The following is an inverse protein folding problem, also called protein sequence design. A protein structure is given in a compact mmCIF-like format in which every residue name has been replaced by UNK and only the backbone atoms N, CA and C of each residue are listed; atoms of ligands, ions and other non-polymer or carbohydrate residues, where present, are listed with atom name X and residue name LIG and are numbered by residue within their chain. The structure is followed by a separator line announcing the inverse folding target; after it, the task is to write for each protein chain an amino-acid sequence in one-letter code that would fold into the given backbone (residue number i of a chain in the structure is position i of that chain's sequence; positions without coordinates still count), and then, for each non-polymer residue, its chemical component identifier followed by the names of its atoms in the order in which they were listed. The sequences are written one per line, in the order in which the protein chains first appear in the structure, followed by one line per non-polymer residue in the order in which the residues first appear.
data_IF_008547580596
#
_entry.id   IF_008547580596
#
_cell.length_a   1.000
_cell.length_b   1.000
_cell.length_c   1.000
_cell.angle_alpha   90.00
_cell.angle_beta   90.00
_cell.angle_gamma   90.00
#
_symmetry.space_group_name_H-M   'P 1'
#
loop_
_entity.id
_entity.type
_entity.pdbx_description
1 polymer ?
#
# COMPACT_ATOMS: atom_id res chain seq x y z
N UNK A 1 -16.54 -16.39 -20.92
CA UNK A 1 -16.53 -15.74 -19.32
C UNK A 1 -15.07 -14.45 -19.10
N UNK A 2 -16.02 -13.28 -19.43
CA UNK A 2 -14.65 -12.16 -18.56
C UNK A 2 -14.84 -11.89 -17.13
N UNK A 3 -13.62 -11.78 -16.57
CA UNK A 3 -13.96 -10.85 -15.55
C UNK A 3 -15.00 -9.53 -15.20
N UNK A 4 -15.57 -8.68 -16.51
CA UNK A 4 -16.77 -8.39 -16.02
C UNK A 4 -17.70 -9.08 -16.05
N UNK A 5 -18.04 -9.66 -16.91
CA UNK A 5 -19.46 -10.63 -16.77
C UNK A 5 -19.15 -11.42 -15.08
N UNK A 6 -18.35 -12.09 -14.53
CA UNK A 6 -18.12 -12.37 -13.43
C UNK A 6 -19.14 -11.44 -12.48
N UNK A 7 -18.12 -10.49 -12.63
CA UNK A 7 -18.32 -8.96 -11.23
C UNK A 7 -19.74 -8.70 -11.70
N UNK A 8 -20.24 -8.86 -12.98
CA UNK A 8 -21.85 -8.04 -13.25
C UNK A 8 -22.67 -9.24 -12.95
N UNK A 9 -22.43 -10.53 -12.54
CA UNK A 9 -23.38 -11.93 -12.99
C UNK A 9 -23.35 -12.21 -11.63
N UNK A 10 -22.52 -11.97 -10.39
CA UNK A 10 -22.03 -12.48 -9.05
C UNK A 10 -21.57 -11.52 -7.92
N UNK A 11 -22.25 -10.10 -8.21
CA UNK A 11 -21.85 -9.17 -7.32
C UNK A 11 -21.82 -9.54 -5.49
N UNK A 12 -22.42 -9.93 -4.91
CA UNK A 12 -22.79 -11.01 -3.84
C UNK A 12 -21.31 -11.55 -3.62
N UNK A 13 -20.79 -13.08 -4.14
CA UNK A 13 -19.72 -13.59 -4.47
C UNK A 13 -18.49 -12.67 -4.09
N UNK A 14 -18.27 -11.75 -5.46
CA UNK A 14 -17.14 -10.67 -5.43
C UNK A 14 -16.61 -10.01 -4.04
N UNK A 15 -18.14 -9.37 -3.85
CA UNK A 15 -17.91 -8.81 -2.31
C UNK A 15 -17.16 -9.64 -1.43
N UNK A 16 -17.68 -11.26 -0.78
CA UNK A 16 -17.16 -11.86 -0.32
C UNK A 16 -15.85 -11.97 -0.31
N UNK A 17 -15.56 -11.88 -1.46
CA UNK A 17 -14.35 -12.46 -1.70
C UNK A 17 -13.00 -11.50 -1.79
N UNK A 18 -13.76 -10.25 -2.05
CA UNK A 18 -12.87 -8.78 -1.59
C UNK A 18 -12.72 -8.60 -0.14
N UNK A 19 -13.65 -9.18 0.22
CA UNK A 19 -13.62 -9.24 2.36
C UNK A 19 -12.44 -9.65 2.80
N UNK A 20 -11.77 -10.58 1.67
CA UNK A 20 -10.88 -11.08 2.33
C UNK A 20 -9.21 -11.08 1.74
N UNK A 21 -8.87 -10.11 0.68
CA UNK A 21 -8.44 -9.92 -0.03
C UNK A 21 -7.64 -8.44 0.41
N UNK A 22 -7.07 -8.39 1.11
CA UNK A 22 -7.07 -6.73 1.72
C UNK A 22 -5.69 -5.97 1.09
N UNK A 23 -4.71 -6.86 0.78
CA UNK A 23 -3.88 -6.45 -0.13
C UNK A 23 -4.12 -6.42 -1.42
N UNK A 24 -4.95 -7.26 -2.54
CA UNK A 24 -5.03 -6.60 -3.89
C UNK A 24 -6.00 -5.31 -4.12
N UNK A 25 -6.86 -5.56 -2.84
CA UNK A 25 -7.88 -4.54 -2.51
C UNK A 25 -7.18 -2.86 -2.33
N UNK A 26 -6.31 -2.85 -1.15
CA UNK A 26 -5.33 -1.71 -1.39
C UNK A 26 -4.73 -1.19 -2.85
N UNK A 27 -3.94 -1.98 -3.23
CA UNK A 27 -3.61 -1.85 -4.52
C UNK A 27 -4.30 -1.08 -5.62
N UNK A 28 -5.29 -1.49 -5.97
CA UNK A 28 -6.25 -0.83 -6.45
C UNK A 28 -7.29 0.45 -5.74
N UNK A 29 -7.49 0.74 -4.59
CA UNK A 29 -8.04 1.90 -4.23
C UNK A 29 -7.13 2.83 -4.02
N UNK A 30 -5.51 2.09 -4.21
CA UNK A 30 -4.53 3.76 -4.02
C UNK A 30 -4.46 3.83 -5.74
N UNK A 31 -4.16 2.79 -6.33
CA UNK A 31 -4.04 3.13 -7.78
C UNK A 31 -5.13 4.34 -7.96
N UNK A 32 -6.61 4.13 -7.86
CA UNK A 32 -7.70 4.61 -7.82
C UNK A 32 -7.54 6.40 -7.33
N UNK A 33 -6.64 6.37 -5.79
CA UNK A 33 -6.45 7.66 -5.44
C UNK A 33 -5.33 8.97 -6.32
N UNK A 34 -4.19 8.12 -6.41
CA UNK A 34 -3.37 8.27 -7.24
C UNK A 34 -3.83 9.31 -8.69
N UNK A 35 -4.53 8.23 -9.51
CA UNK A 35 -5.25 8.65 -10.57
C UNK A 35 -6.27 9.98 -10.89
N UNK A 36 -6.63 9.90 -9.89
CA UNK A 36 -7.74 10.81 -9.53
C UNK A 36 -7.36 12.22 -9.46
N UNK A 37 -5.68 12.14 -9.10
CA UNK A 37 -4.38 13.15 -8.49
C UNK A 37 -3.86 13.39 -10.06
N UNK A 38 -4.40 12.77 -10.99
CA UNK A 38 -3.30 12.27 -12.60
C UNK A 38 -1.85 12.38 -12.17
N UNK A 39 -2.03 11.33 -11.48
CA UNK A 39 -1.09 10.37 -11.61
C UNK A 39 -1.32 9.01 -12.66
N UNK A 40 -0.15 8.51 -13.13
CA UNK A 40 -0.31 6.99 -14.07
C UNK A 40 -0.22 6.13 -13.31
N UNK A 41 -0.83 4.92 -13.10
CA UNK A 41 -0.11 3.70 -12.07
C UNK A 41 0.20 2.24 -13.24
N UNK A 42 0.96 1.84 -13.00
CA UNK A 42 0.88 0.52 -13.33
C UNK A 42 1.15 -0.71 -12.45
N UNK A 43 -0.12 -1.32 -11.90
CA UNK A 43 0.72 -2.43 -10.94
C UNK A 43 1.28 -4.19 -10.99
N UNK A 44 2.43 -3.80 -10.83
CA UNK A 44 3.56 -4.85 -10.97
C UNK A 44 3.23 -5.84 -9.95
N UNK A 45 2.42 -7.15 -10.64
CA UNK A 45 1.96 -8.40 -9.90
C UNK A 45 3.29 -9.42 -9.17
N UNK A 46 3.22 -9.43 -7.90
CA UNK A 46 4.05 -10.07 -7.69
C UNK A 46 5.12 -10.09 -7.59
N UNK A 47 5.99 -8.72 -7.75
CA UNK A 47 7.21 -8.28 -7.50
C UNK A 47 7.34 -7.80 -6.29
N UNK A 48 8.38 -8.65 -5.33
CA UNK A 48 8.94 -8.42 -4.25
C UNK A 48 9.07 -6.41 -3.49
N UNK A 49 8.46 -5.87 -2.85
CA UNK A 49 8.43 -4.65 -2.59
C UNK A 49 8.35 -3.94 -3.68
N UNK A 50 7.67 -3.91 -4.97
CA UNK A 50 7.33 -3.57 -5.87
C UNK A 50 6.35 -3.46 -6.27
N UNK A 51 4.83 -3.33 -5.06
CA UNK A 51 3.74 -3.57 -6.34
C UNK A 51 3.32 -2.87 -7.47
N UNK A 52 3.59 -1.60 -7.37
CA UNK A 52 3.85 -0.69 -8.22
C UNK A 52 4.39 0.22 -9.37
N UNK A 53 3.89 0.82 -10.46
CA UNK A 53 5.18 1.77 -10.94
C UNK A 53 4.05 3.08 -11.40
N UNK A 54 4.92 4.31 -10.33
CA UNK A 54 3.88 5.33 -11.21
C UNK A 54 4.42 6.63 -11.94
N UNK A 55 4.03 7.30 -12.32
CA UNK A 55 4.19 8.60 -13.02
C UNK A 55 3.78 9.61 -12.56
N UNK A 56 4.42 10.65 -12.11
CA UNK A 56 3.98 11.98 -11.72
C UNK A 56 3.26 12.85 -12.83
N UNK A 57 2.13 13.99 -12.69
CA UNK A 57 1.79 14.49 -13.50
C UNK A 57 3.23 15.42 -14.64
N UNK A 58 3.97 15.34 -13.49
CA UNK A 58 5.39 16.42 -14.20
C UNK A 58 6.25 15.19 -14.67
N UNK A 59 5.88 13.96 -15.41
CA UNK A 59 6.60 12.88 -15.81
C UNK A 59 7.65 12.13 -15.04
N UNK A 60 8.03 12.41 -13.28
CA UNK A 60 8.34 11.35 -12.71
C UNK A 60 8.19 10.33 -12.39
N UNK A 61 8.69 8.97 -12.81
CA UNK A 61 8.40 7.94 -12.18
C UNK A 61 8.93 7.32 -11.23
N UNK A 62 8.70 6.60 -10.45
CA UNK A 62 8.76 6.12 -9.08
C UNK A 62 8.00 4.64 -8.97
N UNK A 63 8.91 3.64 -7.80
CA UNK A 63 7.85 2.80 -7.57
C UNK A 63 7.47 3.01 -6.15
N UNK A 64 6.59 2.07 -6.19
CA UNK A 64 5.59 2.24 -5.02
C UNK A 64 5.10 0.99 -4.21
N UNK A 65 5.38 0.44 -2.93
CA UNK A 65 5.07 -0.94 -2.43
C UNK A 65 3.71 -0.33 -1.38
N UNK A 66 3.39 -0.90 -1.56
CA UNK A 66 1.62 -0.87 -0.22
C UNK A 66 1.70 -1.71 0.42
N UNK A 67 0.98 -1.25 1.73
CA UNK A 67 0.54 -2.06 2.89
C UNK A 67 -0.65 -1.63 3.61
N UNK A 68 -1.57 -2.73 2.74
CA UNK A 68 -3.09 -2.53 3.33
C UNK A 68 -3.43 -3.36 4.64
N UNK A 69 -4.32 -2.64 5.53
CA UNK A 69 -4.99 -3.62 6.22
C UNK A 69 -6.43 -3.04 6.24
N UNK A 70 -7.48 -4.16 7.22
CA UNK A 70 -8.78 -3.76 8.07
C UNK A 70 -8.24 -2.80 9.13
N UNK A 71 -7.86 -3.96 10.40
CA UNK A 71 -7.54 -3.84 11.94
C UNK A 71 -6.10 -4.54 12.55
N UNK A 72 -5.26 -3.99 12.51
CA UNK A 72 -4.29 -4.72 13.07
C UNK A 72 -3.30 -3.49 13.87
N UNK A 73 -2.98 -4.01 15.07
CA UNK A 73 -1.29 -3.24 15.76
C UNK A 73 -0.20 -2.85 14.97
N UNK A 74 -0.14 -3.95 13.68
CA UNK A 74 1.08 -3.78 13.11
C UNK A 74 0.95 -3.92 11.54
N UNK A 75 2.21 -3.76 11.01
CA UNK A 75 2.20 -3.61 8.88
C UNK A 75 3.72 -4.67 9.07
N UNK A 76 3.02 -5.79 8.23
CA UNK A 76 4.37 -6.75 7.91
C UNK A 76 5.00 -6.26 7.00
N UNK A 77 6.26 -6.39 7.13
CA UNK A 77 7.13 -5.74 6.53
C UNK A 77 8.31 -6.63 6.78
N UNK A 78 8.56 -7.86 5.78
CA UNK A 78 9.03 -9.32 6.46
C UNK A 78 10.87 -9.33 6.66
N UNK A 79 10.77 -8.50 5.67
CA UNK A 79 12.31 -8.53 5.43
C UNK A 79 12.68 -6.62 5.21
N UNK A 80 13.84 -6.45 6.21
CA UNK A 80 14.03 -5.09 5.57
C UNK A 80 13.78 -4.36 3.97
N UNK A 81 13.11 -2.90 4.25
CA UNK A 81 12.91 -2.26 2.96
C UNK A 81 14.24 -2.19 2.17
N UNK A 82 13.85 -2.44 1.00
CA UNK A 82 15.20 -1.67 0.02
C UNK A 82 14.46 -1.13 -1.34
N UNK A 83 13.45 -1.62 -1.69
CA UNK A 83 13.34 -1.59 -3.11
C UNK A 83 12.43 -0.31 -3.89
N UNK A 84 11.30 -0.11 -3.30
CA UNK A 84 10.52 0.88 -3.71
C UNK A 84 10.85 2.35 -2.91
N UNK A 85 10.82 3.29 -4.12
CA UNK A 85 10.85 4.54 -3.78
C UNK A 85 10.39 5.36 -2.53
N UNK A 86 8.63 4.69 -2.46
CA UNK A 86 7.65 5.20 -2.01
C UNK A 86 7.24 3.98 -1.41
N UNK A 87 6.84 3.89 0.19
CA UNK A 87 5.74 2.60 0.84
C UNK A 87 4.61 3.71 1.36
N UNK A 88 3.23 3.41 0.70
CA UNK A 88 2.11 3.25 0.67
C UNK A 88 1.35 2.52 1.71
N UNK A 89 0.87 3.11 3.23
CA UNK A 89 0.67 2.04 4.10
C UNK A 89 -1.47 2.85 3.97
N UNK A 90 -2.11 2.17 4.04
CA UNK A 90 -3.10 2.30 3.95
C UNK A 90 -4.29 1.40 5.24
N UNK A 91 -5.29 2.07 6.06
CA UNK A 91 -6.25 1.36 6.44
C UNK A 91 -7.38 1.38 5.10
N UNK A 92 -8.38 0.49 5.41
CA UNK A 92 -9.44 0.18 4.29
C UNK A 92 -10.59 -0.26 5.78
N UNK A 93 -11.66 0.61 4.77
CA UNK A 93 -13.14 0.43 4.89
C UNK A 93 -13.72 -0.55 3.51
N UNK A 94 -13.49 -1.67 3.64
CA UNK A 94 -14.05 -3.18 2.80
C UNK A 94 -15.06 -2.86 2.77
N UNK A 95 -16.39 -2.90 3.52
CA UNK A 95 -17.89 -2.57 3.19
C UNK A 95 -17.99 -1.53 2.47
N UNK A 96 -17.15 -0.52 2.37
CA UNK A 96 -17.50 0.60 1.65
C UNK A 96 -16.41 1.04 0.71
N UNK A 97 -15.30 0.18 0.71
CA UNK A 97 -14.82 -0.24 -0.26
C UNK A 97 -13.98 0.94 -0.66
N UNK A 98 -13.46 1.67 0.39
CA UNK A 98 -12.77 2.97 0.25
C UNK A 98 -11.67 3.14 1.34
N UNK A 99 -10.74 3.60 1.19
CA UNK A 99 -9.90 3.84 2.00
C UNK A 99 -9.62 4.92 3.04
N UNK A 100 -9.71 4.59 4.77
CA UNK A 100 -10.03 5.52 5.71
C UNK A 100 -8.75 6.07 6.31
N UNK A 101 -7.90 5.61 6.42
CA UNK A 101 -6.43 6.37 6.21
C UNK A 101 -5.41 6.09 5.71
N UNK A 102 -4.13 6.82 5.48
CA UNK A 102 -3.39 6.44 4.15
C UNK A 102 -2.18 7.63 4.77
N UNK A 103 -0.86 7.13 4.67
CA UNK A 103 0.48 7.38 5.28
C UNK A 103 1.36 6.88 3.76
N UNK A 104 1.99 8.23 3.73
CA UNK A 104 3.67 8.02 2.33
C UNK A 104 4.73 8.09 3.09
N UNK A 105 5.06 7.13 2.90
CA UNK A 105 6.75 7.30 3.38
C UNK A 105 7.96 7.25 1.87
N UNK A 106 9.09 7.50 2.40
CA UNK A 106 10.59 7.44 1.60
C UNK A 106 10.81 5.60 1.95
N UNK A 107 11.69 5.79 0.93
CA UNK A 107 12.20 4.25 1.55
C UNK A 107 13.11 4.47 2.89
N UNK A 108 13.63 5.45 2.93
CA UNK A 108 14.67 6.07 3.96
C UNK A 108 13.77 5.77 5.60
N UNK A 109 12.46 6.45 5.16
CA UNK A 109 11.49 6.79 6.78
C UNK A 109 10.85 5.42 7.03
N UNK A 110 10.97 4.40 5.93
CA UNK A 110 10.88 2.99 5.66
C UNK A 110 11.58 2.61 6.68
N UNK A 111 13.34 2.08 6.39
CA UNK A 111 14.18 1.52 6.51
C UNK A 111 14.13 2.02 8.44
N UNK A 112 13.77 3.25 8.54
CA UNK A 112 14.63 3.70 9.64
C UNK A 112 13.31 3.61 10.76
N UNK A 113 12.26 3.36 10.37
CA UNK A 113 11.10 2.52 11.58
C UNK A 113 11.66 1.03 11.50
N UNK A 114 11.66 0.49 10.37
CA UNK A 114 11.79 -1.32 10.33
C UNK A 114 13.28 -1.07 11.12
N UNK A 115 14.73 -0.39 11.00
CA UNK A 115 15.34 -0.61 11.49
C UNK A 115 15.09 -0.66 13.52
N UNK A 116 14.45 0.57 13.88
CA UNK A 116 13.98 0.84 15.10
C UNK A 116 13.91 0.48 16.15
N UNK A 117 13.00 -1.11 15.45
CA UNK A 117 13.08 -2.16 16.52
C UNK A 117 13.89 -2.84 16.18
N UNK A 118 14.14 -3.41 17.64
CA UNK A 118 15.95 -4.06 17.63
C UNK A 118 15.28 -5.91 17.44
N UNK A 119 13.71 -6.16 17.73
CA UNK A 119 13.64 -7.52 17.35
C UNK A 119 13.94 -7.39 15.30
N UNK A 120 13.32 -6.83 15.23
CA UNK A 120 13.49 -7.02 13.22
C UNK A 120 15.40 -6.67 12.85
N UNK A 121 15.68 -6.61 13.79
CA UNK A 121 17.71 -6.19 12.77
C UNK A 121 18.10 -7.71 14.02
N UNK A 122 17.12 -8.53 14.82
CA UNK A 122 17.68 -9.77 15.37
C UNK A 122 16.45 -10.99 14.61
N UNK A 123 15.68 -10.37 13.51
CA UNK A 123 14.86 -11.45 12.53
C UNK A 123 14.82 -10.98 11.23
N UNK A 124 15.74 -10.81 10.84
CA UNK A 124 15.59 -10.05 9.47
C UNK A 124 14.49 -10.86 8.04
N UNK A 125 13.70 -11.63 8.66
CA UNK A 125 12.93 -12.34 7.99
C UNK A 125 11.21 -12.28 8.52
N UNK A 126 11.19 -11.67 9.61
CA UNK A 126 10.12 -11.30 10.23
C UNK A 126 10.00 -10.63 10.57
N UNK A 127 9.98 -9.11 9.86
CA UNK A 127 9.97 -7.82 10.62
C UNK A 127 8.48 -7.10 10.54
N UNK A 128 8.44 -6.27 11.24
CA UNK A 128 7.11 -5.40 11.40
C UNK A 128 7.34 -4.00 11.64
N UNK A 129 6.32 -3.16 11.28
CA UNK A 129 6.40 -1.71 12.09
C UNK A 129 5.34 -1.88 12.62
N UNK A 130 5.24 -1.23 13.72
CA UNK A 130 4.27 -0.93 14.84
C UNK A 130 2.69 0.24 14.29
N UNK A 131 2.03 0.18 14.59
CA UNK A 131 0.97 1.19 13.87
C UNK A 131 1.29 2.26 14.44
N UNK A 132 1.64 2.26 15.76
CA UNK A 132 1.66 3.58 16.39
C UNK A 132 2.60 4.25 15.54
N UNK A 133 3.67 4.43 15.15
CA UNK A 133 4.99 4.94 14.86
C UNK A 133 4.31 5.54 13.31
N UNK A 134 2.57 5.04 12.92
CA UNK A 134 2.53 5.88 11.67
C UNK A 134 1.62 7.07 12.22
N UNK A 135 1.06 6.98 13.54
CA UNK A 135 0.07 7.74 13.82
C UNK A 135 0.85 9.12 14.42
N UNK A 136 1.64 9.03 14.27
CA UNK A 136 2.90 10.55 14.38
C UNK A 136 3.21 10.87 13.35
N UNK A 137 2.40 10.72 12.09
CA UNK A 137 2.59 10.98 10.66
C UNK A 137 1.83 11.78 10.25
N UNK A 138 2.07 12.85 9.76
CA UNK A 138 0.39 13.33 8.95
C UNK A 138 0.40 12.56 8.03
N UNK A 139 -0.85 12.29 7.35
CA UNK A 139 -1.45 11.61 6.67
C UNK A 139 -1.60 12.50 5.19
N UNK A 140 -1.74 11.31 4.37
CA UNK A 140 -2.27 12.24 2.76
C UNK A 140 -0.98 12.95 2.12
N UNK A 141 0.61 12.86 2.60
CA UNK A 141 1.68 13.57 2.20
C UNK A 141 1.69 13.38 0.87
N UNK A 142 0.66 13.92 -0.10
CA UNK A 142 1.02 13.75 -1.54
C UNK A 142 2.10 14.11 -2.51
N UNK A 143 2.28 15.38 -1.75
CA UNK A 143 3.33 16.21 -2.27
C UNK A 143 4.45 15.54 -2.34
N UNK A 144 5.13 14.50 -1.27
CA UNK A 144 6.23 14.14 -1.73
C UNK A 144 6.58 13.27 -2.71
N UNK A 145 5.08 13.14 -3.16
CA UNK A 145 4.70 11.90 -4.86
C UNK A 145 5.04 13.04 -6.17
N UNK A 146 5.19 14.63 -5.54
CA UNK A 146 5.29 15.44 -6.46
C UNK A 146 6.86 16.38 -6.86
N UNK A 147 7.58 15.85 -6.10
CA UNK A 147 8.92 16.08 -6.16
C UNK A 147 9.99 15.23 -7.16
#
# INVERSE_FOLDING_TARGET
MDIYEICSSQPDLVRRMLQHSTGPLGEVLVAMELEKRGFKTEVMGNTKQLDMRTTSPSGRTFSVEIKSKKTSSAWWVQTEPERSDFWIFTRLDIEALKITDLWILTLQEVKDLWRSKPYNLANRGRGDIPDHFLRDWEQHQWYKLQA
#
